data_IF_483721900169
#
_entry.id   IF_483721900169
#
_cell.length_a   1.000
_cell.length_b   1.000
_cell.length_c   1.000
_cell.angle_alpha   90.00
_cell.angle_beta   90.00
_cell.angle_gamma   90.00
#
_symmetry.space_group_name_H-M   'P 1'
#
loop_
_entity.id
_entity.type
_entity.pdbx_description
1 polymer ?
#
# COMPACT_ATOMS: atom_id res chain seq x y z
N UNK A 1 0.53 -22.16 2.62
CA UNK A 1 1.28 -20.70 2.93
C UNK A 1 1.89 -20.06 2.17
N UNK A 2 2.68 -21.07 1.20
CA UNK A 2 2.82 -19.77 -0.51
C UNK A 2 2.50 -19.79 -1.03
N UNK A 3 1.15 -20.35 -1.31
CA UNK A 3 -0.04 -20.20 -2.01
C UNK A 3 -0.73 -18.81 -1.42
N UNK A 4 -0.64 -18.74 -0.42
CA UNK A 4 -1.64 -17.57 0.09
C UNK A 4 -0.48 -15.85 -0.22
N UNK A 5 1.24 -16.24 -0.31
CA UNK A 5 1.14 -14.83 -0.66
C UNK A 5 1.77 -14.65 -2.12
N UNK A 6 1.61 -15.85 -2.79
CA UNK A 6 1.61 -16.01 -4.65
C UNK A 6 0.30 -15.20 -4.71
N UNK A 7 -1.28 -15.34 -3.93
CA UNK A 7 -2.44 -14.87 -4.50
C UNK A 7 -2.20 -13.60 -4.24
N UNK A 8 -1.49 -13.29 -3.20
CA UNK A 8 -1.59 -11.72 -2.69
C UNK A 8 -0.75 -10.86 -3.42
N UNK A 9 0.11 -11.32 -4.04
CA UNK A 9 1.30 -10.73 -4.84
C UNK A 9 0.70 -10.31 -6.37
N UNK A 10 -0.54 -11.88 -6.75
CA UNK A 10 -1.22 -11.33 -8.04
C UNK A 10 -2.22 -10.19 -7.86
N UNK A 11 -2.82 -10.47 -6.41
CA UNK A 11 -3.92 -9.28 -6.13
C UNK A 11 -2.64 -7.81 -6.19
N UNK A 12 -2.06 -7.61 -5.89
CA UNK A 12 -1.60 -6.21 -5.83
C UNK A 12 -0.69 -5.66 -7.21
N UNK A 13 -0.14 -7.03 -8.08
CA UNK A 13 -0.07 -6.58 -9.36
C UNK A 13 -1.40 -6.27 -10.07
N UNK A 14 -2.56 -6.76 -9.94
CA UNK A 14 -3.87 -6.24 -10.64
C UNK A 14 -4.42 -4.91 -10.20
N UNK A 15 -4.17 -4.24 -9.01
CA UNK A 15 -3.87 -3.04 -8.29
C UNK A 15 -3.43 -1.90 -8.75
N UNK A 16 -2.22 -2.36 -9.48
CA UNK A 16 -0.66 -1.78 -9.69
C UNK A 16 -1.75 -1.33 -11.22
N UNK A 17 -1.94 -2.70 -11.90
CA UNK A 17 -2.26 -2.29 -13.03
C UNK A 17 -3.24 -1.41 -13.57
N UNK A 18 -4.33 -1.65 -12.69
CA UNK A 18 -5.52 -0.87 -12.34
C UNK A 18 -5.21 0.88 -12.15
N UNK A 19 -4.73 0.83 -11.17
CA UNK A 19 -3.87 2.33 -11.07
C UNK A 19 -3.23 3.13 -12.43
N UNK A 20 -2.35 1.74 -12.85
CA UNK A 20 -1.62 2.48 -14.12
C UNK A 20 -2.76 3.17 -15.72
N UNK A 21 -3.94 2.16 -15.47
CA UNK A 21 -4.86 2.12 -16.55
C UNK A 21 -5.69 3.73 -16.49
N UNK A 22 -5.95 4.46 -15.17
CA UNK A 22 -6.87 5.24 -14.17
C UNK A 22 -5.73 6.75 -14.94
N UNK A 23 -4.36 6.11 -14.53
CA UNK A 23 -3.58 7.26 -14.50
C UNK A 23 -3.21 7.99 -16.62
N UNK A 24 -3.31 7.01 -17.41
CA UNK A 24 -2.99 7.35 -18.44
C UNK A 24 -4.18 8.68 -19.17
N UNK A 25 -5.13 9.32 -18.41
CA UNK A 25 -5.59 10.55 -18.46
C UNK A 25 -5.89 11.19 -17.65
N UNK A 26 -4.83 10.85 -17.02
CA UNK A 26 -4.33 12.23 -15.87
C UNK A 26 -2.50 12.55 -15.65
N UNK A 27 -1.59 13.14 -16.63
CA UNK A 27 -0.31 12.91 -16.68
C UNK A 27 0.32 13.81 -15.82
N UNK A 28 -0.54 14.42 -15.11
CA UNK A 28 0.25 15.36 -14.19
C UNK A 28 0.51 13.99 -12.88
N UNK A 29 -0.75 13.73 -12.39
CA UNK A 29 -0.71 12.58 -11.62
C UNK A 29 0.59 11.31 -12.01
N UNK A 30 -0.22 10.93 -13.24
CA UNK A 30 0.57 9.74 -13.74
C UNK A 30 2.02 10.22 -12.94
N UNK A 31 2.70 11.19 -13.82
CA UNK A 31 4.28 11.38 -13.01
C UNK A 31 4.55 11.26 -12.01
N UNK A 32 4.04 11.60 -11.12
CA UNK A 32 4.06 11.53 -9.46
C UNK A 32 3.81 10.28 -9.17
N UNK A 33 3.36 9.14 -9.94
CA UNK A 33 3.37 7.74 -9.47
C UNK A 33 4.43 6.82 -10.37
N UNK A 34 4.68 7.10 -11.80
CA UNK A 34 4.85 6.35 -12.40
C UNK A 34 6.17 5.49 -12.05
N UNK A 35 7.17 6.49 -11.23
CA UNK A 35 8.22 5.49 -10.96
C UNK A 35 7.81 4.85 -9.50
N UNK A 36 7.02 5.30 -8.87
CA UNK A 36 6.41 4.18 -7.62
C UNK A 36 5.97 2.89 -8.00
N UNK A 37 5.06 2.67 -9.17
CA UNK A 37 4.21 1.94 -9.90
C UNK A 37 5.64 0.67 -10.24
N UNK A 38 6.41 1.54 -10.95
CA UNK A 38 7.35 0.67 -11.72
C UNK A 38 8.00 -0.20 -9.88
N UNK A 39 8.59 0.77 -9.39
CA UNK A 39 9.24 0.13 -8.19
C UNK A 39 8.16 -0.60 -7.23
N UNK A 40 7.03 -0.71 -6.93
CA UNK A 40 6.12 -1.89 -6.50
C UNK A 40 5.78 -3.32 -7.52
N UNK A 41 5.96 -3.20 -8.86
CA UNK A 41 5.97 -4.60 -9.57
C UNK A 41 7.60 -4.86 -9.50
N UNK A 42 8.67 -4.02 -9.40
CA UNK A 42 9.97 -4.40 -9.45
C UNK A 42 10.00 -5.50 -7.88
N UNK A 43 9.75 -5.07 -7.05
CA UNK A 43 9.58 -5.55 -5.55
C UNK A 43 8.62 -7.19 -5.66
N UNK A 44 7.59 -6.59 -6.09
CA UNK A 44 6.77 -7.65 -6.58
C UNK A 44 7.60 -9.35 -7.03
N UNK A 45 8.44 -9.09 -8.28
CA UNK A 45 9.05 -9.44 -8.89
C UNK A 45 10.42 -10.35 -8.20
N UNK A 46 11.08 -9.40 -7.32
CA UNK A 46 11.77 -10.00 -6.29
C UNK A 46 11.34 -10.53 -5.13
N UNK A 47 10.17 -10.76 -5.15
CA UNK A 47 9.18 -11.77 -4.17
C UNK A 47 8.52 -12.95 -4.64
N UNK A 48 8.85 -13.11 -6.24
CA UNK A 48 8.63 -14.82 -6.26
C UNK A 48 10.04 -15.19 -7.33
N UNK A 49 11.12 -14.60 -7.25
CA UNK A 49 12.42 -15.41 -7.74
C UNK A 49 12.48 -16.44 -6.67
N UNK A 50 12.75 -16.45 -5.40
CA UNK A 50 13.27 -16.69 -3.94
C UNK A 50 12.16 -18.22 -3.60
N UNK A 51 10.68 -17.92 -3.86
CA UNK A 51 9.69 -19.25 -4.11
C UNK A 51 9.78 -19.75 -4.97
N UNK A 52 10.76 -19.75 -5.94
CA UNK A 52 11.38 -21.17 -6.67
C UNK A 52 12.43 -21.82 -5.90
N UNK A 53 13.23 -21.18 -5.33
CA UNK A 53 14.34 -21.91 -4.86
C UNK A 53 14.50 -22.00 -3.39
N UNK A 54 13.70 -21.89 -2.93
CA UNK A 54 13.60 -22.43 -1.21
C UNK A 54 14.58 -22.01 0.06
N UNK A 55 15.52 -20.79 -0.50
CA UNK A 55 16.50 -20.02 0.58
C UNK A 55 16.08 -18.82 0.31
N UNK A 56 14.49 -18.51 0.87
CA UNK A 56 15.34 -16.99 1.29
C UNK A 56 15.99 -16.79 2.69
N UNK A 57 16.93 -16.47 2.48
CA UNK A 57 18.01 -16.16 3.60
C UNK A 57 17.74 -14.40 4.59
N UNK A 58 17.48 -14.78 5.85
CA UNK A 58 17.17 -13.42 6.24
C UNK A 58 17.20 -12.04 6.33
N UNK A 59 18.47 -12.10 5.49
CA UNK A 59 18.92 -10.35 5.06
C UNK A 59 18.22 -10.21 3.79
N UNK A 60 17.46 -11.43 2.68
CA UNK A 60 17.01 -11.28 1.83
C UNK A 60 15.61 -10.88 2.29
N UNK A 61 14.88 -10.94 3.02
CA UNK A 61 13.39 -10.78 3.80
C UNK A 61 13.36 -9.34 4.21
N UNK A 62 14.64 -9.34 4.77
CA UNK A 62 14.94 -8.09 5.47
C UNK A 62 14.88 -6.63 4.61
N UNK A 63 15.84 -6.69 3.05
CA UNK A 63 15.77 -6.14 2.22
C UNK A 63 14.10 -6.05 1.54
N UNK A 64 13.55 -7.23 1.13
CA UNK A 64 11.71 -7.09 0.89
C UNK A 64 11.00 -5.81 1.63
N UNK A 65 11.90 -6.33 2.95
CA UNK A 65 10.47 -5.36 4.09
C UNK A 65 10.65 -4.21 4.29
N UNK A 66 11.97 -3.80 4.21
CA UNK A 66 12.37 -2.41 3.86
C UNK A 66 11.66 -1.59 2.42
N UNK A 67 12.25 -2.51 1.13
CA UNK A 67 11.44 -2.24 -0.02
C UNK A 67 10.05 -1.46 0.25
N UNK A 68 9.35 -2.63 0.68
CA UNK A 68 7.93 -2.46 0.88
C UNK A 68 7.40 -1.03 1.89
N UNK A 69 8.36 -0.97 2.90
CA UNK A 69 8.72 0.22 3.77
C UNK A 69 8.36 1.52 2.81
N UNK A 70 9.06 1.16 2.36
CA UNK A 70 9.90 2.54 1.42
C UNK A 70 9.05 2.74 0.23
N UNK A 71 8.40 1.77 -0.40
CA UNK A 71 7.56 2.10 -1.26
C UNK A 71 5.81 2.78 -0.99
N UNK A 72 5.74 2.34 0.61
CA UNK A 72 4.28 2.68 1.24
C UNK A 72 4.46 4.38 1.96
N UNK A 73 5.94 4.53 1.92
CA UNK A 73 6.39 6.23 2.22
C UNK A 73 6.22 6.88 0.63
N UNK A 74 6.52 6.52 -0.04
CA UNK A 74 6.17 7.24 -1.86
C UNK A 74 4.87 7.47 -1.79
N UNK A 75 4.05 6.11 -1.99
CA UNK A 75 2.78 5.85 -2.11
C UNK A 75 1.96 7.17 -1.12
N UNK A 76 2.71 7.26 0.23
CA UNK A 76 2.13 8.25 0.93
C UNK A 76 2.39 9.71 0.54
N UNK A 77 3.33 9.94 0.28
CA UNK A 77 3.76 11.70 -0.88
C UNK A 77 3.45 11.54 -1.94
N UNK A 78 3.01 10.41 -2.51
CA UNK A 78 1.95 10.68 -3.29
C UNK A 78 0.45 10.68 -3.62
N UNK A 79 -0.38 10.11 -1.97
CA UNK A 79 -1.36 10.76 -2.00
C UNK A 79 -1.59 11.88 -1.39
N UNK A 80 -0.44 12.75 -0.63
CA UNK A 80 -0.33 14.16 -0.50
C UNK A 80 -1.23 14.83 -2.02
N UNK A 81 -0.40 14.33 -3.13
CA UNK A 81 -0.85 15.23 -4.36
C UNK A 81 -2.10 14.85 -4.12
N UNK A 82 -2.53 13.92 -4.43
CA UNK A 82 -3.70 13.44 -5.03
C UNK A 82 -5.42 14.22 -3.65
N UNK A 83 -4.62 14.73 -2.56
CA UNK A 83 -5.31 15.28 -1.80
C UNK A 83 -5.50 17.25 -2.06
N UNK A 84 -4.44 17.87 -2.79
CA UNK A 84 -4.01 18.89 -3.33
C UNK A 84 -5.21 19.08 -4.47
N UNK A 85 -5.14 17.67 -5.92
CA UNK A 85 -5.83 17.71 -6.61
C UNK A 85 -7.11 17.67 -6.63
N UNK A 86 -7.60 16.68 -5.27
CA UNK A 86 -8.54 16.79 -4.96
C UNK A 86 -9.65 17.96 -4.37
N UNK A 87 -9.26 18.71 -3.98
CA UNK A 87 -9.41 20.27 -3.31
C UNK A 87 -9.61 21.20 -4.27
N UNK A 88 -8.55 21.31 -5.79
CA UNK A 88 -8.82 21.76 -6.60
C UNK A 88 -10.01 21.33 -7.64
N UNK A 89 -10.68 20.22 -7.66
CA UNK A 89 -11.46 19.55 -8.06
C UNK A 89 -12.87 20.03 -8.05
N UNK A 90 -13.11 20.23 -6.49
CA UNK A 90 -14.49 20.95 -5.78
C UNK A 90 -14.30 22.00 -5.91
N UNK A 91 -13.05 22.62 -5.39
CA UNK A 91 -13.12 24.71 -6.15
C UNK A 91 -13.59 24.52 -7.60
N UNK A 92 -13.29 23.98 -8.54
CA UNK A 92 -13.21 23.71 -9.75
C UNK A 92 -15.10 23.84 -9.87
N UNK A 93 -15.57 22.51 -9.22
CA UNK A 93 -16.88 22.30 -9.54
C UNK A 93 -17.56 23.31 -8.65
N UNK A 94 -17.45 23.26 -7.34
CA UNK A 94 -18.36 24.62 -6.98
C UNK A 94 -18.01 26.07 -7.97
N UNK A 95 -16.95 26.31 -8.51
CA UNK A 95 -16.76 27.99 -9.27
C UNK A 95 -17.75 28.08 -10.02
N UNK A 96 -17.70 26.26 -11.54
CA UNK A 96 -18.29 25.81 -12.21
C UNK A 96 -20.07 26.39 -12.23
N UNK A 97 -20.71 25.32 -10.92
CA UNK A 97 -22.00 25.66 -10.97
C UNK A 97 -22.25 26.62 -10.42
N UNK A 98 -21.52 27.35 -8.73
CA UNK A 98 -22.58 28.36 -8.15
C UNK A 98 -23.74 27.64 -7.63
N UNK A 99 -24.58 28.74 -8.01
CA UNK A 99 -26.25 28.63 -7.34
C UNK A 99 -26.97 27.20 -8.13
N UNK A 100 -26.56 26.71 -9.07
CA UNK A 100 -26.77 26.00 -10.12
C UNK A 100 -26.77 24.79 -9.80
N UNK A 101 -26.19 24.32 -8.96
CA UNK A 101 -25.37 23.22 -8.72
C UNK A 101 -26.76 21.92 -8.18
N UNK A 102 -27.82 22.34 -7.23
CA UNK A 102 -28.82 21.58 -7.24
C UNK A 102 -29.70 20.46 -8.41
N UNK A 103 -29.76 21.71 -9.35
CA UNK A 103 -30.41 21.65 -10.33
C UNK A 103 -29.18 20.23 -11.28
N UNK A 104 -28.45 20.87 -11.40
CA UNK A 104 -27.26 19.42 -12.35
C UNK A 104 -27.25 18.76 -11.46
N UNK A 105 -27.30 18.74 -10.38
CA UNK A 105 -26.94 17.00 -9.98
C UNK A 105 -28.67 16.50 -10.04
N UNK A 106 -29.37 16.81 -10.12
CA UNK A 106 -30.68 16.21 -11.11
C UNK A 106 -31.14 15.94 -12.55
N UNK A 107 -30.19 16.81 -13.05
CA UNK A 107 -29.96 16.11 -14.59
C UNK A 107 -28.95 14.76 -14.56
N UNK A 108 -29.52 14.03 -15.91
CA UNK A 108 -28.65 12.87 -15.99
C UNK A 108 -27.41 13.25 -16.60
N UNK A 109 -26.79 12.14 -16.80
CA UNK A 109 -25.04 12.03 -17.01
C UNK A 109 -24.77 13.00 -18.57
N UNK A 110 -25.51 12.31 -18.92
CA UNK A 110 -25.64 13.31 -20.36
C UNK A 110 -25.74 14.68 -20.27
N UNK A 111 -27.42 15.14 -19.44
CA UNK A 111 -27.12 16.09 -19.78
C UNK A 111 -26.49 16.89 -18.62
N UNK A 112 -26.16 16.91 -17.80
CA UNK A 112 -24.75 17.40 -17.10
C UNK A 112 -23.82 17.49 -17.75
N UNK A 113 -23.11 16.87 -18.73
CA UNK A 113 -22.35 17.27 -19.92
C UNK A 113 -22.37 18.23 -20.55
N UNK A 114 -23.81 18.27 -20.99
CA UNK A 114 -24.51 19.38 -22.09
C UNK A 114 -24.59 20.48 -21.84
N UNK A 115 -25.35 20.57 -20.55
CA UNK A 115 -25.55 21.81 -19.80
C UNK A 115 -24.79 22.57 -19.06
N UNK A 116 -23.53 21.83 -17.87
CA UNK A 116 -22.06 22.71 -17.80
C UNK A 116 -21.42 21.39 -18.19
N UNK A 117 -20.60 21.74 -19.22
CA UNK A 117 -19.40 21.04 -19.70
C UNK A 117 -18.28 20.89 -18.08
N UNK A 118 -17.83 22.31 -17.65
CA UNK A 118 -16.54 22.48 -16.64
C UNK A 118 -17.12 21.68 -15.42
N UNK A 119 -18.57 21.89 -15.05
CA UNK A 119 -18.91 21.48 -13.66
C UNK A 119 -19.05 20.23 -13.86
N UNK A 120 -19.36 19.28 -14.56
CA UNK A 120 -19.29 17.71 -15.31
C UNK A 120 -17.59 17.28 -15.11
N UNK A 121 -17.04 18.01 -16.09
CA UNK A 121 -15.59 17.77 -16.35
C UNK A 121 -14.97 17.43 -14.92
N UNK A 122 -15.30 18.79 -14.03
CA UNK A 122 -14.66 18.86 -12.55
C UNK A 122 -15.75 17.59 -11.33
N UNK A 123 -16.61 17.35 -11.51
CA UNK A 123 -17.24 16.10 -10.96
C UNK A 123 -16.43 14.43 -11.50
N UNK A 124 -15.97 14.36 -12.74
CA UNK A 124 -15.83 13.42 -13.02
C UNK A 124 -14.16 13.19 -12.43
N UNK A 125 -13.49 14.28 -12.74
CA UNK A 125 -11.97 14.81 -12.00
C UNK A 125 -11.80 14.13 -10.71
N UNK A 126 -13.02 14.57 -9.93
CA UNK A 126 -13.26 14.59 -8.27
C UNK A 126 -13.59 12.86 -7.96
N UNK A 127 -14.33 12.15 -8.93
CA UNK A 127 -14.50 11.05 -8.31
C UNK A 127 -13.38 10.34 -8.84
N UNK A 128 -12.69 10.51 -10.39
CA UNK A 128 -11.76 9.94 -10.39
C UNK A 128 -10.38 9.72 -9.10
N UNK A 129 -10.18 10.93 -8.89
CA UNK A 129 -9.34 11.44 -7.69
C UNK A 129 -9.73 10.56 -6.16
N UNK A 130 -10.82 10.51 -5.97
CA UNK A 130 -11.04 9.81 -5.14
C UNK A 130 -10.94 8.26 -5.19
N UNK A 131 -11.50 7.55 -6.46
CA UNK A 131 -10.63 6.51 -6.43
C UNK A 131 -9.05 6.07 -6.73
N UNK A 132 -8.55 6.93 -7.14
CA UNK A 132 -7.10 6.96 -7.02
C UNK A 132 -6.46 7.20 -5.49
N UNK A 133 -6.61 7.59 -4.71
CA UNK A 133 -6.32 7.72 -3.30
C UNK A 133 -6.91 6.54 -2.62
N UNK A 134 -8.23 5.76 -2.89
CA UNK A 134 -8.81 4.55 -2.13
C UNK A 134 -8.08 3.68 -2.38
N UNK A 135 -7.27 3.55 -4.00
CA UNK A 135 -6.54 2.15 -4.42
C UNK A 135 -5.42 2.68 -3.84
N UNK A 136 -4.77 3.40 -3.78
CA UNK A 136 -3.47 3.64 -3.34
C UNK A 136 -3.18 3.67 -2.01
N UNK A 137 -4.45 3.91 -0.97
CA UNK A 137 -4.22 3.28 0.25
C UNK A 137 -4.48 1.86 0.36
N UNK A 138 -5.12 1.37 -0.18
CA UNK A 138 -5.32 -0.61 -0.28
C UNK A 138 -3.85 -0.76 -0.68
N UNK A 139 -2.85 -0.55 -1.74
CA UNK A 139 -2.02 -1.21 -1.91
C UNK A 139 -1.35 -0.82 -0.97
N UNK A 140 -1.20 0.35 -0.48
CA UNK A 140 -0.42 0.71 0.87
C UNK A 140 -0.26 -0.23 1.90
N UNK A 141 -2.22 -0.59 2.46
CA UNK A 141 -2.08 -1.56 3.02
C UNK A 141 -1.88 -2.95 2.86
N UNK A 142 -1.59 -3.97 1.92
CA UNK A 142 -1.57 -4.91 1.24
C UNK A 142 -0.37 -5.12 0.88
N UNK A 143 0.94 -3.77 0.97
CA UNK A 143 2.11 -3.83 1.45
C UNK A 143 2.66 -4.51 2.45
N UNK A 144 1.72 -3.75 3.18
CA UNK A 144 2.03 -3.48 4.92
C UNK A 144 2.11 -5.23 5.27
N UNK A 145 0.85 -5.92 4.70
CA UNK A 145 0.17 -7.28 5.16
C UNK A 145 1.06 -8.04 4.81
N UNK A 146 1.69 -7.86 3.26
CA UNK A 146 2.46 -8.85 2.64
C UNK A 146 4.11 -8.67 3.45
N UNK A 147 4.44 -7.74 3.55
CA UNK A 147 5.47 -7.40 5.19
C UNK A 147 5.93 -8.53 5.82
N UNK A 148 4.24 -8.30 6.77
CA UNK A 148 4.56 -9.25 8.19
C UNK A 148 3.90 -10.83 7.72
N UNK A 149 3.73 -11.13 6.17
CA UNK A 149 3.44 -12.57 5.87
C UNK A 149 4.80 -12.92 5.84
N UNK A 150 5.39 -12.33 4.62
CA UNK A 150 6.79 -12.79 4.58
C UNK A 150 7.79 -12.87 5.69
N UNK A 151 7.74 -12.09 6.72
CA UNK A 151 8.15 -11.67 8.30
C UNK A 151 8.39 -13.40 8.66
N UNK A 152 6.72 -13.74 8.96
CA UNK A 152 5.81 -14.43 9.68
C UNK A 152 6.35 -15.98 8.73
N UNK A 153 6.57 -16.19 7.82
CA UNK A 153 7.12 -17.28 7.23
C UNK A 153 8.76 -17.96 7.61
N UNK A 154 9.26 -16.42 7.87
CA UNK A 154 10.85 -16.65 8.09
C UNK A 154 11.48 -17.59 9.39
N UNK A 155 10.26 -17.25 10.29
CA UNK A 155 10.57 -17.04 11.76
C UNK A 155 10.01 -18.73 12.01
N UNK A 156 9.20 -19.30 10.54
CA UNK A 156 8.67 -20.72 10.79
C UNK A 156 9.71 -21.81 10.19
N UNK A 157 10.83 -21.03 10.08
CA UNK A 157 12.11 -21.92 8.73
C UNK A 157 13.05 -21.88 10.32
N UNK A 158 13.32 -21.39 10.74
CA UNK A 158 14.28 -21.01 11.89
C UNK A 158 14.19 -22.19 13.00
N UNK A 159 15.09 -22.92 13.03
CA UNK A 159 14.61 -24.57 13.83
C UNK A 159 14.20 -23.70 15.10
N UNK A 160 13.73 -23.94 16.29
CA UNK A 160 13.54 -23.93 17.82
C UNK A 160 15.10 -24.18 18.24
N UNK A 161 15.48 -23.49 18.88
CA UNK A 161 17.03 -23.73 19.18
C UNK A 161 17.34 -25.18 20.26
N UNK A 162 18.06 -25.64 20.21
CA UNK A 162 17.65 -27.52 21.07
C UNK A 162 17.39 -26.52 22.33
N UNK A 163 15.75 -27.16 23.32
CA UNK A 163 16.04 -26.55 25.00
C UNK A 163 17.07 -27.27 25.20
N UNK A 164 18.28 -26.72 25.64
CA UNK A 164 19.24 -26.91 26.49
C UNK A 164 18.99 -27.32 27.80
N UNK A 165 19.10 -28.63 27.90
CA UNK A 165 18.30 -28.57 29.33
C UNK A 165 19.15 -27.55 30.52
N UNK A 166 18.63 -26.71 30.61
CA UNK A 166 18.83 -25.63 31.93
C UNK A 166 19.09 -26.40 32.93
N UNK A 167 20.04 -26.81 33.51
CA UNK A 167 20.38 -27.28 34.92
C UNK A 167 20.07 -26.34 35.68
N UNK A 168 18.42 -26.55 36.23
CA UNK A 168 18.50 -25.50 37.39
C UNK A 168 19.63 -25.70 38.72
N UNK A 169 20.79 -24.59 38.14
CA UNK A 169 21.41 -24.48 39.70
C UNK A 169 20.30 -23.99 40.67
N UNK A 170 20.22 -25.03 41.51
CA UNK A 170 19.72 -24.77 42.81
C UNK A 170 19.61 -23.44 43.66
N UNK A 171 18.73 -22.28 43.12
CA UNK A 171 18.57 -21.11 44.26
C UNK A 171 18.84 -21.34 45.43
N UNK A 172 19.54 -21.89 45.78
CA UNK A 172 19.82 -22.22 47.61
C UNK A 172 20.47 -20.46 48.32
N UNK A 173 19.99 -20.03 48.35
CA UNK A 173 20.19 -18.57 49.15
C UNK A 173 21.42 -19.34 50.07
N UNK A 174 22.25 -18.73 49.74
CA UNK A 174 23.76 -18.78 50.59
C UNK A 174 23.32 -18.83 52.01
N UNK A 175 23.84 -19.61 52.98
CA UNK A 175 23.70 -19.48 54.57
C UNK A 175 24.16 -18.20 54.58
N UNK A 176 23.92 -17.38 55.25
CA UNK A 176 24.38 -16.07 55.92
C UNK A 176 24.78 -16.38 57.02
N UNK A 177 26.69 -15.95 56.68
CA UNK A 177 27.14 -16.05 58.38
C UNK A 177 27.17 -15.07 58.61
N UNK A 178 26.35 -15.29 59.88
CA UNK A 178 25.89 -14.27 61.26
C UNK A 178 27.18 -14.91 61.81
N UNK A 179 27.87 -14.27 62.58
CA UNK A 179 28.94 -14.76 63.21
C UNK A 179 28.36 -13.75 64.53
N UNK A 180 28.75 -14.25 65.35
CA UNK A 180 27.89 -13.55 66.97
C UNK A 180 29.05 -12.32 67.18
#
# INVERSE_FOLDING_TARGET
MIITISNKLKSLENDVNQIQEYLRSEPEISYAYSSTLININEVIGKCYKPMLNDDLGNKHIQEIRNEFALLRLEIRKSMSLLESKLRSSVDAYRSALGDQKEAFEKLSESEQKNAHPDGYNALQRFHKINLLKDKSQEISEKLMDLSSEIEHQSLQEEETPPIEHFDLKSNVPSPSSLSP
#
